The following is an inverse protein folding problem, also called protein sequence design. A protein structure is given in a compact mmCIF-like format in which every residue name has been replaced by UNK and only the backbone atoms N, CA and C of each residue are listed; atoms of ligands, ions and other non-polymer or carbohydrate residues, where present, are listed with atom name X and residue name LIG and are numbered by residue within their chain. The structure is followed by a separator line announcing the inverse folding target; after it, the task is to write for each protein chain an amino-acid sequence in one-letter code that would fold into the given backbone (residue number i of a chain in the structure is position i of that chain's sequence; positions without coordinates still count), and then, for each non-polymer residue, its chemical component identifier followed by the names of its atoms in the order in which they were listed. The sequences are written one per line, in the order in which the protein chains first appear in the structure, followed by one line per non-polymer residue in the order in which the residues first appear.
data_IF_489944113081
#
_entry.id   IF_489944113081
#
_cell.length_a   1.000
_cell.length_b   1.000
_cell.length_c   1.000
_cell.angle_alpha   90.00
_cell.angle_beta   90.00
_cell.angle_gamma   90.00
#
_symmetry.space_group_name_H-M   'P 1'
#
loop_
_entity.id
_entity.type
_entity.pdbx_description
1 polymer ?
#
# COMPACT_ATOMS: atom_id res chain seq x y z
N UNK A 1 -45.30 35.89 56.25
CA UNK A 1 -43.55 35.91 56.67
C UNK A 1 -43.55 34.85 55.21
N UNK A 2 -42.91 35.05 54.12
CA UNK A 2 -42.55 34.39 53.02
C UNK A 2 -41.54 33.82 52.90
N UNK A 3 -40.96 32.40 52.89
CA UNK A 3 -39.65 31.92 53.03
C UNK A 3 -39.29 32.16 51.53
N UNK A 4 -38.12 32.31 51.14
CA UNK A 4 -37.59 32.17 49.61
C UNK A 4 -36.98 30.64 48.85
N UNK A 5 -37.56 29.69 47.98
CA UNK A 5 -37.35 28.61 46.93
C UNK A 5 -36.19 28.92 47.25
N UNK A 6 -35.28 28.07 47.50
CA UNK A 6 -33.57 27.92 47.21
C UNK A 6 -33.74 27.15 45.88
N UNK A 7 -33.61 27.62 44.28
CA UNK A 7 -33.14 26.72 43.22
C UNK A 7 -32.12 26.31 43.16
N UNK A 8 -31.45 24.73 43.43
CA UNK A 8 -30.28 24.14 43.26
C UNK A 8 -30.27 23.78 41.72
N UNK A 9 -29.34 24.55 40.98
CA UNK A 9 -28.28 24.40 39.84
C UNK A 9 -27.60 23.45 40.04
N UNK A 10 -27.73 22.21 39.67
CA UNK A 10 -27.15 20.70 38.92
C UNK A 10 -26.15 20.91 37.94
N UNK A 11 -24.79 21.65 38.97
CA UNK A 11 -23.84 21.25 37.63
C UNK A 11 -23.54 19.92 36.95
N UNK A 12 -23.97 20.04 36.11
CA UNK A 12 -23.58 18.99 34.94
C UNK A 12 -22.24 18.75 34.14
N UNK A 13 -21.36 17.80 35.13
CA UNK A 13 -19.97 17.56 34.53
C UNK A 13 -20.28 17.13 33.25
N UNK A 14 -19.74 17.58 32.01
CA UNK A 14 -19.56 16.91 30.84
C UNK A 14 -18.46 16.16 31.40
N UNK A 15 -18.25 14.81 31.41
CA UNK A 15 -16.82 13.83 31.34
C UNK A 15 -16.59 14.05 29.86
N UNK A 16 -15.33 14.66 29.59
CA UNK A 16 -14.59 14.57 28.27
C UNK A 16 -14.46 12.98 27.94
N UNK A 17 -14.94 12.13 27.35
CA UNK A 17 -14.51 10.75 27.44
C UNK A 17 -13.16 10.60 26.60
N UNK A 18 -12.47 9.98 27.36
CA UNK A 18 -11.13 10.08 26.63
C UNK A 18 -10.85 9.96 25.42
N UNK A 19 -10.37 10.75 24.45
CA UNK A 19 -10.24 10.99 22.73
C UNK A 19 -9.81 8.80 23.04
N UNK A 20 -10.55 7.81 22.21
CA UNK A 20 -9.78 6.43 21.73
C UNK A 20 -9.24 6.60 20.91
N UNK A 21 -7.63 6.32 21.15
CA UNK A 21 -6.61 6.10 20.45
C UNK A 21 -6.66 5.82 19.32
N UNK A 22 -6.18 6.17 18.34
CA UNK A 22 -6.30 5.41 16.40
C UNK A 22 -6.36 3.91 16.55
N UNK A 23 -6.95 3.46 16.29
CA UNK A 23 -6.95 1.93 15.96
C UNK A 23 -6.94 1.70 14.49
N UNK A 24 -6.59 0.49 15.27
CA UNK A 24 -6.39 -0.85 13.00
C UNK A 24 -7.77 -1.42 12.68
N UNK A 25 -8.99 -1.04 13.67
CA UNK A 25 -9.82 -1.76 13.67
C UNK A 25 -10.37 -1.42 11.86
N UNK A 26 -10.56 -2.31 11.14
CA UNK A 26 -11.08 -1.81 9.74
C UNK A 26 -9.93 -1.36 8.87
N UNK A 27 -8.77 -1.61 9.25
CA UNK A 27 -7.54 -1.25 8.29
C UNK A 27 -7.26 -2.16 7.48
N UNK A 28 -6.45 -1.79 6.21
CA UNK A 28 -5.79 -2.41 5.35
C UNK A 28 -4.45 -2.29 4.52
N UNK A 29 -3.37 -3.36 5.10
CA UNK A 29 -2.35 -3.24 4.67
C UNK A 29 -1.88 -3.52 3.15
N UNK A 30 -1.65 -2.64 1.87
CA UNK A 30 -1.53 -2.94 0.81
C UNK A 30 0.03 -3.99 0.24
N UNK A 31 0.56 -3.36 1.53
CA UNK A 31 2.39 -4.08 1.24
C UNK A 31 2.96 -4.60 2.53
N UNK A 32 2.76 -5.78 2.77
CA UNK A 32 3.38 -6.61 3.80
C UNK A 32 4.01 -7.67 3.18
N UNK A 33 5.55 -7.75 3.52
CA UNK A 33 6.58 -8.59 3.19
C UNK A 33 6.46 -9.56 4.48
N UNK A 34 6.46 -10.89 3.93
CA UNK A 34 6.90 -11.60 4.76
C UNK A 34 7.22 -13.29 4.53
N UNK A 35 7.98 -14.30 5.58
CA UNK A 35 8.11 -15.20 4.93
C UNK A 35 6.86 -16.10 4.75
N UNK A 36 7.31 -17.37 4.05
CA UNK A 36 8.46 -18.14 3.08
C UNK A 36 8.72 -16.82 2.14
N UNK A 37 10.07 -15.99 1.90
CA UNK A 37 10.99 -15.34 0.69
C UNK A 37 11.55 -15.71 0.59
N UNK A 38 12.72 -15.19 -0.76
CA UNK A 38 14.13 -15.37 -0.94
C UNK A 38 14.85 -14.59 0.02
N UNK A 39 14.02 -13.84 0.81
CA UNK A 39 14.36 -12.85 1.99
C UNK A 39 14.11 -12.99 3.07
N UNK A 40 15.14 -13.24 4.35
CA UNK A 40 14.86 -13.46 5.76
C UNK A 40 14.01 -12.43 5.43
N UNK A 41 12.41 -12.37 6.42
CA UNK A 41 11.57 -11.64 7.50
C UNK A 41 11.72 -11.67 8.79
N UNK A 42 10.75 -10.85 9.15
CA UNK A 42 10.66 -10.71 10.69
C UNK A 42 9.47 -11.56 11.58
N UNK A 43 8.25 -11.88 9.93
CA UNK A 43 7.31 -12.92 10.80
C UNK A 43 6.91 -13.90 9.67
N UNK A 44 5.92 -15.16 9.44
CA UNK A 44 5.75 -15.79 8.77
C UNK A 44 4.20 -15.14 8.50
N UNK A 45 4.02 -15.60 6.83
CA UNK A 45 2.58 -15.05 6.58
C UNK A 45 1.06 -15.55 6.96
N UNK A 46 1.27 -16.72 7.76
CA UNK A 46 0.44 -17.05 8.81
C UNK A 46 0.32 -16.39 9.97
N UNK A 47 1.50 -16.17 10.85
CA UNK A 47 1.56 -15.78 12.11
C UNK A 47 1.11 -14.20 12.03
N UNK A 48 1.66 -13.19 10.29
CA UNK A 48 0.98 -12.06 10.11
C UNK A 48 -0.27 -11.68 10.28
N UNK A 49 -0.59 -13.00 10.14
CA UNK A 49 -2.79 -12.72 9.17
C UNK A 49 -3.29 -13.01 10.67
N UNK A 50 -2.60 -13.92 11.84
CA UNK A 50 -3.04 -13.96 12.71
C UNK A 50 -3.21 -12.73 14.20
N UNK A 51 -1.77 -12.13 13.55
CA UNK A 51 -1.46 -11.01 14.56
C UNK A 51 -2.68 -9.70 13.74
N UNK A 52 -2.82 -9.20 12.16
CA UNK A 52 -2.97 -8.37 11.88
C UNK A 52 -5.01 -8.25 12.36
N UNK A 53 -5.44 -9.91 12.27
CA UNK A 53 -6.77 -9.99 12.39
C UNK A 53 -6.91 -9.90 13.97
N UNK A 54 -5.72 -10.02 15.09
CA UNK A 54 -6.21 -10.09 16.72
C UNK A 54 -6.01 -8.50 17.01
N UNK A 55 -5.28 -6.99 16.03
CA UNK A 55 -5.45 -5.96 16.19
C UNK A 55 -6.98 -5.62 15.16
N UNK A 56 -7.73 -6.07 14.89
CA UNK A 56 -9.03 -6.08 14.15
C UNK A 56 -8.74 -5.16 12.37
N UNK A 57 -7.81 -5.95 11.94
CA UNK A 57 -7.43 -5.02 10.65
C UNK A 57 -8.49 -6.37 9.85
N UNK A 58 -8.84 -5.60 8.60
CA UNK A 58 -9.62 -6.20 7.69
C UNK A 58 -8.80 -7.16 6.41
N UNK A 59 -8.12 -6.40 6.33
CA UNK A 59 -6.91 -6.99 5.07
C UNK A 59 -5.86 -6.71 4.89
N UNK A 60 -4.65 -7.63 5.05
CA UNK A 60 -3.43 -8.15 3.88
C UNK A 60 -2.88 -8.09 2.62
N UNK A 61 -2.33 -7.82 2.15
CA UNK A 61 -1.69 -7.92 0.61
C UNK A 61 -0.42 -8.60 0.77
N UNK A 62 0.06 -9.99 0.66
CA UNK A 62 1.27 -10.22 1.23
C UNK A 62 1.95 -9.93 0.09
N UNK A 63 3.45 -9.25 -0.35
CA UNK A 63 4.43 -9.07 -1.31
C UNK A 63 5.38 -9.35 -1.05
N UNK A 64 6.04 -10.49 -1.98
CA UNK A 64 7.37 -11.12 -2.05
C UNK A 64 7.84 -9.81 -3.43
N UNK A 65 9.34 -9.87 -3.24
CA UNK A 65 10.32 -9.39 -4.93
C UNK A 65 10.31 -10.70 -5.51
N UNK A 66 10.49 -11.84 -5.33
CA UNK A 66 10.98 -13.31 -5.93
C UNK A 66 9.86 -14.01 -6.34
N UNK A 67 8.94 -14.03 -5.67
CA UNK A 67 8.02 -15.27 -5.81
C UNK A 67 6.33 -14.27 -5.85
N UNK A 68 5.36 -14.97 -6.71
CA UNK A 68 3.95 -14.75 -6.91
C UNK A 68 3.33 -15.11 -5.08
N UNK A 69 2.89 -14.18 -4.57
CA UNK A 69 1.93 -15.12 -3.20
C UNK A 69 0.31 -14.99 -3.42
N UNK A 70 0.13 -15.46 -4.65
CA UNK A 70 -1.56 -15.64 -4.90
C UNK A 70 -1.83 -16.67 -4.14
N UNK A 71 -0.79 -18.10 -4.48
CA UNK A 71 -1.06 -19.15 -3.66
C UNK A 71 -0.83 -19.30 -2.46
N UNK A 72 0.13 -18.25 -1.68
CA UNK A 72 0.49 -18.22 -0.02
C UNK A 72 -0.53 -17.94 0.24
N UNK A 73 -1.72 -16.27 -0.24
CA UNK A 73 -2.57 -15.39 0.26
C UNK A 73 -3.81 -16.90 0.11
N UNK A 74 -3.80 -17.75 -0.84
CA UNK A 74 -4.53 -18.67 -0.41
C UNK A 74 -4.67 -19.81 0.36
N UNK A 75 -3.40 -20.48 0.93
CA UNK A 75 -3.34 -21.30 2.16
C UNK A 75 -3.43 -20.47 3.77
N UNK A 76 -3.24 -19.00 3.43
CA UNK A 76 -3.01 -18.36 4.65
C UNK A 76 -4.70 -18.15 4.99
N UNK A 77 -5.71 -18.07 3.61
CA UNK A 77 -6.69 -17.85 4.46
C UNK A 77 -8.11 -18.56 4.24
N UNK A 78 -7.13 -20.23 4.23
CA UNK A 78 -7.40 -21.62 4.69
C UNK A 78 -7.40 -21.36 6.28
N UNK A 79 -5.69 -21.06 6.80
CA UNK A 79 -5.40 -21.43 8.00
C UNK A 79 -5.94 -19.81 8.91
N UNK A 80 -6.35 -18.78 8.59
CA UNK A 80 -6.71 -18.01 9.25
C UNK A 80 -7.70 -17.50 8.83
N UNK A 81 -9.05 -17.67 9.04
CA UNK A 81 -10.74 -17.24 8.44
C UNK A 81 -10.79 -16.45 9.48
N UNK A 82 -11.42 -15.35 8.88
CA UNK A 82 -12.07 -14.00 9.14
C UNK A 82 -10.85 -12.51 9.12
N UNK A 83 -10.39 -12.96 8.08
CA UNK A 83 -9.23 -11.62 7.55
C UNK A 83 -8.73 -11.88 6.39
N UNK A 84 -9.50 -10.89 5.35
CA UNK A 84 -8.72 -10.95 3.79
C UNK A 84 -7.55 -11.02 3.75
N UNK A 85 -7.43 -12.03 2.87
CA UNK A 85 -5.56 -11.95 2.62
C UNK A 85 -5.21 -11.97 1.20
N UNK A 86 -4.80 -11.07 0.39
CA UNK A 86 -4.51 -11.32 -0.98
C UNK A 86 -2.89 -11.19 -1.11
N UNK A 87 -2.31 -11.52 -2.35
CA UNK A 87 -1.38 -11.69 -3.01
C UNK A 87 -1.13 -11.29 -4.24
N UNK A 88 -0.05 -11.13 -4.72
CA UNK A 88 0.39 -10.72 -6.11
C UNK A 88 1.49 -11.00 -6.64
N UNK A 89 1.95 -10.69 -7.51
CA UNK A 89 3.37 -10.89 -8.25
C UNK A 89 4.32 -9.79 -8.67
N UNK A 90 5.47 -9.51 -8.71
CA UNK A 90 6.25 -8.50 -8.62
C UNK A 90 6.78 -9.00 -9.72
N UNK A 91 7.26 -7.95 -11.01
CA UNK A 91 7.94 -8.32 -12.19
C UNK A 91 9.32 -8.25 -12.17
N UNK A 92 9.73 -9.18 -11.23
CA UNK A 92 11.44 -8.78 -11.38
C UNK A 92 11.70 -10.11 -11.92
N UNK A 93 13.44 -10.60 -12.21
CA UNK A 93 13.53 -11.17 -13.22
C UNK A 93 13.50 -13.05 -13.05
N UNK A 94 13.06 -12.92 -11.04
CA UNK A 94 12.52 -14.79 -10.80
C UNK A 94 11.31 -14.89 -11.74
N UNK A 95 10.48 -13.87 -12.09
CA UNK A 95 9.57 -14.36 -12.94
C UNK A 95 9.55 -13.68 -13.96
N UNK A 96 10.56 -13.99 -14.72
CA UNK A 96 10.77 -14.07 -16.29
C UNK A 96 10.80 -12.74 -16.58
N UNK A 97 10.88 -11.28 -15.95
CA UNK A 97 10.84 -9.61 -15.43
C UNK A 97 9.44 -9.49 -16.03
N UNK A 98 8.92 -8.13 -17.05
CA UNK A 98 7.86 -7.88 -17.56
C UNK A 98 7.06 -8.91 -18.01
N UNK A 99 6.04 -9.91 -17.80
CA UNK A 99 6.12 -10.99 -18.51
C UNK A 99 4.87 -11.55 -17.97
N UNK A 100 4.03 -11.25 -19.18
CA UNK A 100 2.23 -10.99 -19.24
C UNK A 100 1.98 -12.87 -18.88
N UNK A 101 2.64 -13.52 -19.56
CA UNK A 101 1.99 -15.15 -19.37
C UNK A 101 2.29 -15.14 -17.74
N UNK A 102 3.61 -14.83 -16.99
CA UNK A 102 3.20 -15.20 -15.24
C UNK A 102 1.61 -14.55 -14.66
N UNK A 103 1.97 -12.93 -15.23
CA UNK A 103 0.26 -12.34 -14.71
C UNK A 103 -0.93 -12.90 -15.05
N UNK A 104 -0.97 -13.63 -15.92
CA UNK A 104 -1.95 -14.06 -16.43
C UNK A 104 -2.40 -15.64 -15.69
N UNK A 105 -1.27 -16.59 -16.19
CA UNK A 105 -0.93 -17.52 -14.45
C UNK A 105 -1.54 -17.25 -13.13
N UNK A 106 -1.32 -16.34 -12.76
CA UNK A 106 -1.51 -16.07 -11.45
C UNK A 106 -3.00 -15.47 -11.49
N UNK A 107 -3.71 -14.98 -11.91
CA UNK A 107 -4.89 -14.34 -12.27
C UNK A 107 -5.78 -15.65 -11.97
N UNK A 108 -5.42 -17.31 -12.68
CA UNK A 108 -5.99 -18.74 -12.20
C UNK A 108 -5.69 -19.21 -11.41
N UNK A 109 -4.73 -19.10 -10.09
CA UNK A 109 -4.76 -19.50 -9.01
C UNK A 109 -5.98 -19.68 -7.84
N UNK A 110 -6.26 -20.95 -7.17
CA UNK A 110 -7.53 -21.04 -6.74
C UNK A 110 -7.92 -20.28 -6.14
N UNK A 111 -9.13 -19.30 -5.72
CA UNK A 111 -9.41 -18.66 -5.20
C UNK A 111 -9.18 -16.95 -5.56
N UNK A 112 -8.81 -16.97 -6.64
CA UNK A 112 -8.90 -15.34 -7.23
C UNK A 112 -8.24 -14.33 -5.97
N UNK A 113 -7.24 -14.96 -5.21
CA UNK A 113 -6.51 -13.44 -4.26
C UNK A 113 -5.08 -13.08 -4.60
N UNK A 114 -4.68 -13.45 -5.61
CA UNK A 114 -3.51 -12.59 -6.59
C UNK A 114 -4.43 -11.43 -7.47
N UNK A 115 -4.36 -10.44 -6.75
CA UNK A 115 -5.00 -8.78 -6.89
C UNK A 115 -4.15 -8.29 -7.27
N UNK A 116 -3.32 -8.14 -6.72
CA UNK A 116 -1.79 -7.25 -7.52
C UNK A 116 -0.83 -7.51 -8.01
N UNK A 117 -0.25 -6.49 -8.90
CA UNK A 117 0.73 -6.42 -9.96
C UNK A 117 1.78 -5.28 -9.70
N UNK A 118 2.98 -5.82 -9.04
CA UNK A 118 3.71 -4.84 -8.84
C UNK A 118 4.46 -4.76 -10.06
N UNK A 119 5.04 -3.62 -10.99
CA UNK A 119 5.60 -3.28 -12.09
C UNK A 119 7.06 -3.73 -11.44
N UNK A 120 8.18 -3.83 -11.56
CA UNK A 120 9.61 -4.38 -11.64
C UNK A 120 10.04 -3.62 -10.16
N UNK A 121 10.48 -4.31 -9.18
CA UNK A 121 11.14 -3.95 -8.16
C UNK A 121 12.47 -3.94 -8.06
N UNK A 122 12.87 -4.42 -7.13
CA UNK A 122 15.06 -4.75 -6.94
C UNK A 122 15.43 -4.59 -7.96
N UNK A 123 14.83 -5.33 -9.00
CA UNK A 123 15.51 -5.94 -10.39
C UNK A 123 15.15 -4.53 -11.61
N UNK A 124 14.07 -3.80 -11.31
CA UNK A 124 13.70 -2.76 -12.29
C UNK A 124 15.09 -1.73 -12.27
N UNK A 125 14.98 -1.54 -13.88
CA UNK A 125 16.00 -0.68 -14.64
C UNK A 125 16.44 0.92 -13.61
N UNK A 126 15.57 1.50 -13.29
CA UNK A 126 15.63 2.21 -12.23
C UNK A 126 16.69 2.37 -11.25
N UNK A 127 16.18 1.15 -10.49
CA UNK A 127 16.58 0.44 -9.02
C UNK A 127 17.90 -0.13 -9.11
N UNK A 128 18.06 -0.75 -10.52
CA UNK A 128 19.76 -1.26 -10.80
C UNK A 128 20.66 0.03 -10.99
N UNK A 129 20.28 1.01 -12.00
CA UNK A 129 21.16 2.28 -12.51
C UNK A 129 21.54 2.88 -11.58
N UNK A 130 20.10 3.43 -10.48
CA UNK A 130 19.96 4.00 -9.54
C UNK A 130 21.16 4.57 -8.44
N UNK A 131 21.29 2.72 -8.16
CA UNK A 131 22.46 1.88 -6.78
C UNK A 131 23.43 1.69 -7.37
N UNK A 132 23.66 2.35 -8.85
CA UNK A 132 25.14 2.07 -9.28
C UNK A 132 25.62 0.46 -9.30
N UNK A 133 24.42 -0.25 -9.64
CA UNK A 133 24.85 -1.85 -9.57
C UNK A 133 25.19 -2.22 -11.21
N UNK A 134 25.71 -3.43 -11.37
CA UNK A 134 25.83 -3.81 -12.96
C UNK A 134 25.73 -5.25 -12.49
N UNK A 135 24.16 -5.33 -13.11
CA UNK A 135 23.60 -6.61 -12.94
C UNK A 135 21.97 -6.44 -14.01
N UNK A 136 21.71 -7.31 -14.43
CA UNK A 136 20.38 -7.49 -15.47
C UNK A 136 19.48 -6.84 -14.39
N UNK A 137 18.48 -5.92 -15.20
CA UNK A 137 17.08 -5.79 -14.96
C UNK A 137 15.91 -5.97 -16.10
N UNK A 138 14.60 -5.72 -15.13
CA UNK A 138 13.79 -5.54 -16.05
C UNK A 138 13.68 -3.96 -16.15
N UNK A 139 12.53 -3.67 -17.73
CA UNK A 139 12.39 -2.53 -18.03
C UNK A 139 10.63 -2.26 -18.44
N UNK A 140 10.53 -1.75 -18.06
CA UNK A 140 8.89 -0.77 -18.46
C UNK A 140 9.09 -0.21 -19.32
N UNK A 141 10.13 1.01 -19.80
CA UNK A 141 9.85 1.44 -20.61
C UNK A 141 12.00 1.99 -21.59
N UNK A 142 11.64 2.35 -22.84
CA UNK A 142 12.80 2.36 -23.76
C UNK A 142 12.40 3.57 -24.23
N UNK A 143 13.35 4.83 -24.31
CA UNK A 143 13.54 5.81 -25.09
C UNK A 143 12.24 6.55 -25.36
N UNK A 144 11.40 6.78 -23.72
CA UNK A 144 10.43 7.34 -23.68
C UNK A 144 9.04 6.61 -23.84
N UNK A 145 9.15 5.49 -24.08
CA UNK A 145 8.01 4.67 -24.54
C UNK A 145 8.22 3.07 -23.90
N UNK A 146 6.51 3.28 -22.94
CA UNK A 146 6.57 1.61 -22.41
C UNK A 146 6.87 0.63 -23.60
N UNK A 147 7.39 -0.53 -23.16
CA UNK A 147 7.82 -1.44 -23.81
C UNK A 147 6.56 -2.44 -24.54
N UNK A 148 6.22 -3.18 -25.02
CA UNK A 148 5.18 -3.75 -25.24
C UNK A 148 4.85 -5.06 -24.06
N UNK A 149 5.44 -5.75 -23.54
CA UNK A 149 5.40 -6.57 -22.58
C UNK A 149 4.55 -5.97 -22.05
N UNK A 150 4.65 -4.56 -21.28
CA UNK A 150 4.26 -4.05 -20.10
C UNK A 150 2.66 -3.30 -20.46
N UNK A 151 2.38 -2.71 -21.91
CA UNK A 151 1.23 -2.65 -22.61
C UNK A 151 0.47 -3.92 -21.95
N UNK A 152 0.71 -5.04 -22.77
CA UNK A 152 0.26 -6.23 -22.46
C UNK A 152 -0.34 -6.80 -20.84
N UNK A 153 0.78 -6.49 -20.36
CA UNK A 153 0.19 -6.41 -18.70
C UNK A 153 -0.65 -5.76 -18.06
N UNK A 154 -0.41 -4.53 -18.65
CA UNK A 154 -1.15 -3.27 -18.13
C UNK A 154 -2.85 -3.89 -18.77
N UNK A 155 -2.69 -4.30 -19.91
CA UNK A 155 -3.99 -5.17 -21.04
C UNK A 155 -4.47 -6.21 -19.81
N UNK A 156 -3.87 -7.37 -19.18
CA UNK A 156 -4.19 -8.51 -17.82
C UNK A 156 -4.41 -7.48 -17.11
N UNK A 157 -3.94 -6.37 -16.74
CA UNK A 157 -4.66 -5.95 -15.67
C UNK A 157 -5.80 -5.40 -15.67
N UNK A 158 -5.96 -4.48 -16.87
CA UNK A 158 -7.33 -4.07 -16.94
C UNK A 158 -8.55 -5.25 -16.77
N UNK A 159 -8.39 -6.39 -17.97
CA UNK A 159 -9.63 -7.51 -18.22
C UNK A 159 -9.61 -8.02 -17.17
N UNK A 160 -8.90 -8.04 -16.02
CA UNK A 160 -9.14 -9.04 -15.10
C UNK A 160 -9.71 -8.18 -13.50
N UNK A 161 -9.38 -6.55 -13.75
CA UNK A 161 -9.85 -5.65 -12.58
C UNK A 161 -8.60 -5.92 -11.33
N UNK A 162 -7.20 -6.04 -11.73
CA UNK A 162 -6.49 -6.00 -11.02
C UNK A 162 -5.74 -4.54 -10.27
N UNK A 163 -5.27 -4.83 -9.07
CA UNK A 163 -4.38 -3.82 -9.05
C UNK A 163 -3.09 -3.25 -9.81
N UNK A 164 -2.71 -2.17 -10.66
CA UNK A 164 -1.60 -1.63 -10.82
C UNK A 164 -0.79 -1.20 -9.92
N UNK A 165 0.46 -2.03 -9.75
CA UNK A 165 1.00 -0.91 -8.62
C UNK A 165 2.75 -0.54 -9.51
N UNK A 166 3.48 1.00 -9.23
CA UNK A 166 4.31 0.74 -10.09
C UNK A 166 6.01 0.83 -9.98
N UNK A 167 5.86 -0.10 -9.20
CA UNK A 167 7.17 -1.20 -8.09
C UNK A 167 8.38 0.04 -8.52
N UNK A 168 9.49 -0.23 -8.65
CA UNK A 168 10.57 0.74 -7.90
C UNK A 168 10.60 1.84 -9.58
N UNK A 169 9.12 1.69 -10.75
CA UNK A 169 9.74 2.62 -11.69
C UNK A 169 10.17 4.01 -11.00
N UNK A 170 10.95 4.94 -11.87
CA UNK A 170 11.20 6.04 -12.03
C UNK A 170 9.92 6.91 -11.80
N UNK A 171 10.06 8.29 -11.40
CA UNK A 171 8.50 9.27 -11.85
C UNK A 171 8.14 9.47 -12.85
N UNK A 172 9.01 9.31 -14.36
CA UNK A 172 8.86 9.21 -15.71
C UNK A 172 8.03 8.58 -15.88
N UNK A 173 8.74 7.06 -15.67
CA UNK A 173 8.22 5.60 -16.18
C UNK A 173 6.99 5.11 -15.41
N UNK A 174 6.57 5.94 -13.95
CA UNK A 174 5.35 5.60 -13.13
C UNK A 174 3.98 6.31 -14.34
N UNK A 175 4.38 7.49 -14.57
CA UNK A 175 3.54 8.40 -15.47
C UNK A 175 3.71 7.92 -16.32
N UNK A 176 4.41 7.34 -17.03
CA UNK A 176 3.90 6.47 -18.93
C UNK A 176 3.26 5.71 -18.29
N UNK A 177 3.34 4.27 -17.04
CA UNK A 177 2.05 3.20 -16.98
C UNK A 177 1.14 3.58 -16.57
N UNK A 178 1.27 5.07 -15.51
CA UNK A 178 -0.08 5.41 -15.15
C UNK A 178 -1.61 6.23 -16.29
N UNK A 179 -0.88 6.62 -17.51
CA UNK A 179 -1.12 7.03 -18.39
C UNK A 179 -1.61 6.01 -19.28
N UNK A 180 -0.99 4.67 -19.99
CA UNK A 180 -1.03 3.89 -20.58
C UNK A 180 -2.30 3.22 -19.57
N UNK A 181 -2.17 2.86 -18.34
CA UNK A 181 -3.20 2.25 -17.72
C UNK A 181 -4.48 2.91 -17.37
N UNK A 182 -4.47 4.19 -17.37
CA UNK A 182 -6.03 4.58 -17.85
C UNK A 182 -6.41 4.88 -19.24
N UNK A 183 -5.72 4.92 -19.95
CA UNK A 183 -6.03 4.55 -21.79
C UNK A 183 -6.80 3.18 -21.56
N UNK A 184 -6.24 2.21 -21.33
CA UNK A 184 -6.79 0.76 -21.09
C UNK A 184 -8.01 1.11 -20.19
N UNK A 185 -8.54 1.80 -19.43
CA UNK A 185 -9.52 1.50 -18.31
C UNK A 185 -9.11 0.73 -17.19
N UNK A 186 -7.85 0.61 -16.81
CA UNK A 186 -7.49 0.35 -15.29
C UNK A 186 -7.87 1.06 -14.37
N UNK A 187 -8.69 0.70 -13.45
CA UNK A 187 -9.62 1.57 -12.12
C UNK A 187 -8.84 1.33 -11.30
N UNK A 188 -7.89 0.66 -10.82
CA UNK A 188 -6.94 0.10 -9.69
C UNK A 188 -5.79 0.83 -9.71
N UNK A 189 -5.05 1.48 -9.65
CA UNK A 189 -3.69 2.11 -10.09
C UNK A 189 -3.31 2.54 -8.69
N UNK A 190 -2.23 2.42 -7.93
CA UNK A 190 -1.35 2.67 -7.06
C UNK A 190 0.20 3.04 -7.29
N UNK A 191 0.28 4.25 -7.18
CA UNK A 191 2.05 4.59 -7.14
C UNK A 191 2.76 3.97 -6.17
N UNK A 192 3.32 2.81 -5.84
CA UNK A 192 4.11 2.41 -4.72
C UNK A 192 5.31 3.26 -4.07
N UNK A 193 5.22 3.39 -2.83
CA UNK A 193 5.90 3.92 -2.09
C UNK A 193 6.35 5.59 -2.38
N UNK A 194 5.59 6.31 -3.13
CA UNK A 194 6.10 7.15 -4.12
C UNK A 194 7.27 7.97 -3.64
N UNK A 195 7.03 8.05 -1.92
CA UNK A 195 8.12 9.24 -1.69
C UNK A 195 9.80 8.46 -1.03
N UNK A 196 9.31 7.36 -1.03
CA UNK A 196 10.47 6.16 -1.40
C UNK A 196 12.17 6.57 -1.89
N UNK A 197 13.04 6.80 -1.42
CA UNK A 197 14.43 7.04 -2.04
C UNK A 197 14.80 6.45 -3.63
N UNK A 198 14.02 5.18 -3.67
CA UNK A 198 14.20 4.57 -4.97
C UNK A 198 13.26 5.28 -5.83
N UNK A 199 12.37 5.69 -5.10
CA UNK A 199 11.54 6.05 -6.24
C UNK A 199 11.46 7.43 -6.96
N UNK A 200 11.18 7.99 -5.46
CA UNK A 200 11.52 10.06 -5.33
C UNK A 200 11.10 11.07 -6.01
N UNK A 201 9.51 10.45 -6.30
CA UNK A 201 8.95 10.90 -6.59
C UNK A 201 8.21 12.55 -6.12
N UNK A 202 8.37 13.57 -6.58
CA UNK A 202 7.65 14.95 -5.88
C UNK A 202 6.20 14.97 -5.70
N UNK A 203 5.77 16.38 -5.16
CA UNK A 203 4.77 16.45 -4.88
C UNK A 203 3.78 16.94 -6.09
N UNK A 204 4.60 17.76 -7.34
CA UNK A 204 4.03 18.08 -8.61
C UNK A 204 3.59 16.42 -9.14
N UNK A 205 4.64 16.12 -9.27
CA UNK A 205 4.37 14.22 -10.34
C UNK A 205 3.68 13.66 -9.27
N UNK A 206 2.99 13.67 -7.87
CA UNK A 206 2.25 13.09 -7.06
C UNK A 206 0.91 13.43 -7.78
N UNK A 207 1.07 14.90 -7.74
CA UNK A 207 -0.58 15.31 -7.96
C UNK A 207 -1.15 14.93 -9.22
N UNK A 208 0.13 15.00 -10.16
CA UNK A 208 -0.41 14.56 -11.92
C UNK A 208 -0.65 13.66 -11.68
N UNK A 209 0.20 12.39 -10.97
CA UNK A 209 -0.37 10.91 -10.49
C UNK A 209 -1.78 10.83 -10.31
N UNK A 210 -2.50 11.59 -9.23
CA UNK A 210 -3.87 11.70 -8.80
C UNK A 210 -4.49 12.28 -9.63
N UNK A 211 -4.29 13.68 -10.01
CA UNK A 211 -5.14 13.65 -11.63
C UNK A 211 -5.30 12.72 -12.56
N UNK A 212 -4.81 11.88 -12.82
CA UNK A 212 -4.83 11.01 -13.95
C UNK A 212 -5.78 9.81 -13.22
N UNK A 213 -5.99 9.77 -11.95
CA UNK A 213 -6.88 8.72 -11.41
C UNK A 213 -6.24 7.30 -10.12
N UNK A 214 -4.76 8.18 -10.38
CA UNK A 214 -3.95 7.11 -9.29
C UNK A 214 -3.74 7.29 -7.85
N UNK A 215 -3.80 6.38 -7.04
CA UNK A 215 -3.43 6.36 -5.79
C UNK A 215 -2.27 6.84 -5.11
N UNK A 216 -1.29 7.30 -4.26
CA UNK A 216 -0.07 7.23 -4.00
C UNK A 216 0.16 6.97 -2.75
N UNK A 217 1.02 5.75 -2.83
CA UNK A 217 1.23 4.85 -1.22
C UNK A 217 2.41 5.58 -0.83
N UNK A 218 1.99 5.67 0.69
CA UNK A 218 2.98 6.46 1.66
C UNK A 218 2.75 4.93 2.63
N UNK A 219 4.56 4.55 3.14
CA UNK A 219 5.16 3.37 3.42
C UNK A 219 5.28 3.76 5.04
N UNK A 220 5.47 2.91 5.96
CA UNK A 220 5.81 2.96 7.09
C UNK A 220 7.40 3.85 7.29
N UNK A 221 7.25 4.99 7.56
CA UNK A 221 8.81 5.26 8.37
C UNK A 221 8.85 5.66 9.47
N UNK A 222 9.88 5.72 10.47
CA UNK A 222 10.17 5.75 11.80
C UNK A 222 9.45 7.35 12.08
N UNK A 223 8.27 7.58 13.03
CA UNK A 223 7.82 8.49 13.57
C UNK A 223 8.70 9.79 13.56
N UNK A 224 8.96 11.22 13.22
CA UNK A 224 9.66 12.46 13.44
C UNK A 224 10.69 12.12 12.75
N UNK A 225 11.31 11.46 12.00
CA UNK A 225 12.14 11.26 10.94
C UNK A 225 12.24 12.57 9.79
N UNK A 226 13.30 12.87 9.15
CA UNK A 226 13.08 13.47 8.02
C UNK A 226 11.92 13.21 6.95
N UNK A 227 12.00 11.68 6.67
CA UNK A 227 11.18 11.62 5.83
C UNK A 227 9.57 11.44 6.38
N UNK A 228 9.27 11.45 7.37
CA UNK A 228 7.81 11.70 8.65
C UNK A 228 7.86 12.83 7.98
N UNK A 229 8.16 13.84 8.27
CA UNK A 229 8.26 15.19 8.19
C UNK A 229 7.26 15.67 6.80
N UNK A 230 8.52 15.13 5.72
CA UNK A 230 8.35 15.06 4.66
C UNK A 230 6.89 14.84 4.29
N UNK A 231 6.06 13.62 4.44
CA UNK A 231 4.63 12.66 4.37
C UNK A 231 3.55 14.20 4.48
N UNK A 232 4.16 14.90 5.67
CA UNK A 232 2.94 15.75 5.95
C UNK A 232 2.50 17.07 4.98
N UNK A 233 3.35 17.73 4.75
CA UNK A 233 3.19 18.80 3.56
C UNK A 233 2.45 17.76 1.76
N UNK A 234 2.94 16.72 1.63
CA UNK A 234 2.66 15.77 0.19
C UNK A 234 1.45 15.27 0.65
N UNK A 235 1.17 14.79 1.56
CA UNK A 235 -0.67 14.29 1.99
C UNK A 235 -1.20 15.13 1.82
N UNK A 236 -1.33 16.55 2.36
CA UNK A 236 -2.09 17.78 2.52
C UNK A 236 -2.03 18.03 0.57
N UNK A 237 -1.04 18.23 0.04
CA UNK A 237 -0.71 18.71 -1.56
C UNK A 237 -1.74 17.88 -2.10
N UNK A 238 -1.28 16.84 -1.83
CA UNK A 238 -2.20 15.33 -2.91
C UNK A 238 -3.58 15.33 -2.27
N UNK A 239 -3.65 15.86 -1.07
CA UNK A 239 -5.18 14.91 -0.32
C UNK A 239 -5.08 13.50 -0.01
N UNK A 240 -5.85 13.66 0.76
CA UNK A 240 -6.00 11.98 1.81
C UNK A 240 -6.83 10.98 1.02
N UNK A 241 -8.31 11.60 0.43
CA UNK A 241 -8.65 11.40 -1.15
C UNK A 241 -7.55 10.31 -2.04
N UNK A 242 -6.85 10.75 -2.07
CA UNK A 242 -5.68 9.87 -3.02
C UNK A 242 -4.81 9.23 -2.73
N UNK A 243 -4.44 9.11 -1.50
CA UNK A 243 -3.50 8.24 -0.56
C UNK A 243 -3.70 7.33 0.00
N UNK A 244 -2.79 6.35 0.17
CA UNK A 244 -3.20 4.77 1.00
C UNK A 244 -1.71 4.86 2.16
N UNK A 245 -1.98 4.37 3.11
CA UNK A 245 -1.40 4.42 4.19
C UNK A 245 -0.92 2.37 4.42
N UNK A 246 0.32 2.19 3.87
CA UNK A 246 0.89 0.45 4.00
C UNK A 246 1.68 0.56 4.94
N UNK A 247 2.31 -0.41 4.88
CA UNK A 247 3.82 -0.80 6.21
C UNK A 247 4.48 -0.67 5.37
N UNK A 248 4.72 -1.72 4.32
CA UNK A 248 6.10 -2.06 3.98
C UNK A 248 6.96 -2.54 4.52
N UNK A 249 6.60 -3.24 5.74
CA UNK A 249 7.22 -3.61 6.43
C UNK A 249 7.72 -5.48 6.39
N UNK A 250 8.43 -5.84 7.16
CA UNK A 250 8.81 -7.16 7.31
C UNK A 250 10.34 -7.55 7.53
N UNK A 251 10.89 -6.12 7.61
CA UNK A 251 12.35 -6.61 7.64
C UNK A 251 12.90 -6.85 9.37
N UNK A 252 13.60 -7.64 9.54
CA UNK A 252 14.10 -7.72 10.99
C UNK A 252 14.10 -7.10 12.13
N UNK A 253 14.86 -5.88 11.41
CA UNK A 253 15.18 -4.39 12.09
C UNK A 253 14.00 -3.45 12.45
N UNK A 254 12.91 -3.81 11.91
CA UNK A 254 11.50 -2.72 12.11
C UNK A 254 10.46 -3.52 13.32
N UNK A 255 9.41 -2.50 13.32
CA UNK A 255 8.46 -3.07 14.16
C UNK A 255 7.54 -4.16 13.02
N UNK A 256 6.84 -5.14 13.88
CA UNK A 256 5.91 -6.25 13.04
C UNK A 256 5.02 -5.02 12.50
N UNK A 257 3.95 -5.17 11.59
CA UNK A 257 3.19 -4.65 10.52
C UNK A 257 2.16 -3.92 11.15
N UNK A 258 1.21 -4.54 12.04
CA UNK A 258 0.38 -3.50 12.44
C UNK A 258 1.06 -2.50 13.44
N UNK A 259 1.84 -3.02 14.31
CA UNK A 259 2.61 -1.79 15.10
C UNK A 259 3.26 -0.54 14.64
N UNK A 260 3.72 -1.00 13.48
CA UNK A 260 4.43 0.21 12.73
C UNK A 260 3.22 1.17 11.72
N UNK A 261 2.12 0.41 11.28
CA UNK A 261 1.13 1.43 11.12
C UNK A 261 0.41 1.96 11.80
N UNK A 262 0.34 1.56 13.30
CA UNK A 262 -0.45 2.52 14.27
C UNK A 262 0.42 3.25 14.94
N UNK A 263 2.04 3.50 14.45
CA UNK A 263 3.20 4.21 14.82
C UNK A 263 2.77 5.49 13.46
N UNK A 264 2.18 4.73 12.17
CA UNK A 264 2.26 5.81 11.31
C UNK A 264 1.33 6.75 11.24
N UNK A 265 -0.17 6.00 12.29
CA UNK A 265 -1.56 6.83 12.05
C UNK A 265 -1.33 7.78 13.13
N UNK A 266 -0.52 7.03 14.32
CA UNK A 266 -0.60 7.91 15.43
C UNK A 266 0.40 9.26 15.36
N UNK A 267 1.60 9.41 14.29
CA UNK A 267 2.06 10.40 14.01
C UNK A 267 1.41 10.82 12.84
N UNK A 268 0.78 10.63 11.98
CA UNK A 268 0.02 11.80 11.09
C UNK A 268 -0.90 12.38 12.41
N UNK A 269 -1.85 11.82 13.25
CA UNK A 269 -2.89 12.62 14.02
C UNK A 269 -2.08 13.63 14.83
N UNK A 270 -0.71 13.36 15.18
CA UNK A 270 0.13 14.48 16.19
C UNK A 270 0.09 15.50 15.44
N UNK A 271 0.45 15.29 13.59
CA UNK A 271 0.71 16.62 12.86
C UNK A 271 -0.73 17.18 12.30
N UNK A 272 -1.77 16.69 12.94
CA UNK A 272 -3.23 17.72 12.57
C UNK A 272 -3.71 17.07 11.63
N UNK A 273 -3.40 15.78 11.39
CA UNK A 273 -4.60 14.48 10.54
C UNK A 273 -6.21 14.37 11.28
N UNK A 274 -6.71 14.57 10.84
CA UNK A 274 -8.27 14.22 11.46
C UNK A 274 -8.62 12.18 11.51
N UNK A 275 -9.04 12.17 12.33
CA UNK A 275 -9.55 10.13 12.10
C UNK A 275 -10.09 9.72 10.74
N UNK A 276 -10.87 10.60 10.32
CA UNK A 276 -11.27 10.40 8.98
C UNK A 276 -10.96 10.58 7.85
N UNK A 277 -9.74 11.42 7.82
CA UNK A 277 -8.95 11.67 6.85
C UNK A 277 -7.69 10.47 6.92
N UNK A 278 -7.28 10.06 8.35
CA UNK A 278 -6.52 8.34 8.09
C UNK A 278 -7.19 7.13 7.76
N UNK A 279 -8.56 7.28 8.27
CA UNK A 279 -9.45 6.36 7.69
C UNK A 279 -9.51 6.22 6.26
N UNK A 280 -9.73 7.62 5.06
CA UNK A 280 -10.00 7.41 4.32
C UNK A 280 -8.63 7.08 3.50
N UNK A 281 -7.65 7.08 4.08
CA UNK A 281 -5.98 6.53 3.48
C UNK A 281 -5.88 5.20 4.17
N UNK A 282 -6.38 4.05 5.40
CA UNK A 282 -5.62 3.25 5.64
C UNK A 282 -6.86 1.89 5.41
N UNK A 283 -8.26 2.90 4.99
CA UNK A 283 -9.48 1.77 5.10
C UNK A 283 -10.08 1.90 3.46
N UNK A 284 -10.48 3.05 3.50
CA UNK A 284 -11.82 3.47 2.52
C UNK A 284 -10.55 3.50 1.11
N UNK A 285 -9.81 4.39 1.02
CA UNK A 285 -8.56 3.94 -0.01
C UNK A 285 -8.60 2.77 -0.74
N UNK A 286 -7.85 2.12 0.04
CA UNK A 286 -7.33 0.37 0.16
C UNK A 286 -8.36 -0.75 -0.43
N UNK A 287 -9.88 -0.53 0.46
CA UNK A 287 -10.69 -1.52 0.03
C UNK A 287 -11.30 -1.09 -1.42
N UNK A 288 -11.44 0.05 -1.84
CA UNK A 288 -11.65 0.66 -3.38
C UNK A 288 -10.92 -0.39 -4.63
N UNK A 289 -9.05 0.00 -3.82
CA UNK A 289 -8.86 -0.74 -4.72
C UNK A 289 -8.83 -2.07 -4.95
N UNK A 290 -9.16 -2.67 -3.96
CA UNK A 290 -8.89 -4.40 -3.91
C UNK A 290 -10.08 -4.57 -4.10
N UNK A 291 -11.40 -3.49 -4.47
CA UNK A 291 -13.05 -4.44 -4.41
C UNK A 291 -13.37 -4.96 -3.12
N UNK A 292 -13.44 -4.13 -2.27
CA UNK A 292 -13.78 -4.69 -0.80
C UNK A 292 -14.94 -3.70 -0.67
#
# INVERSE_FOLDING_TARGET
MQSPLMISAALVSLWAMPSMGQTLAGAIDMHAHSDPDGVPRSIDAIDLARLAKSRGMRAIVLKNHYEPTASLAYVVRKEVPGIEVFGGISLDLTVGGVNPAAVEWMTKVKGGWGRVVWMPTYDSEHSVISSGQQRPFARVAKDGKLVPEAVQVISIIAKHNLVLETGHSSPAEALLLIREAKRQGVKNILVTHAMSPIVGMSIPEMQEAAKLGAYLEFVWVRPGSDAAKQYVPAIRQVGPAFCVLSSDLGQAANPLHPDGLLMLYQYLKEQGFSESEIDQMAKVNPAKLLGL
#
